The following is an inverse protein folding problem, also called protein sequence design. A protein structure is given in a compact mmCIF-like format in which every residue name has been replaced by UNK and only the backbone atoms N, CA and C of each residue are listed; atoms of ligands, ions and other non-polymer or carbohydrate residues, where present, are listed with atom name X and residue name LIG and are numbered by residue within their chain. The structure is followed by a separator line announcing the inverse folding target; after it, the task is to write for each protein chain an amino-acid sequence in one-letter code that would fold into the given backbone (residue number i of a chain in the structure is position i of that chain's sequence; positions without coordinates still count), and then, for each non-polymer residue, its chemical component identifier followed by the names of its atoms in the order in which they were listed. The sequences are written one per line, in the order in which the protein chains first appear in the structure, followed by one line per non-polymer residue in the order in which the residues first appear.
data_IF_304999779868
#
_entry.id   IF_304999779868
#
_cell.length_a   1.000
_cell.length_b   1.000
_cell.length_c   1.000
_cell.angle_alpha   90.00
_cell.angle_beta   90.00
_cell.angle_gamma   90.00
#
_symmetry.space_group_name_H-M   'P 1'
#
loop_
_entity.id
_entity.type
_entity.pdbx_description
1 polymer ?
#
# COMPACT_ATOMS: atom_id res chain seq x y z
N UNK A 1 9.48 -19.14 10.46
CA UNK A 1 7.93 -18.63 11.18
C UNK A 1 7.08 -18.96 9.75
N UNK A 2 6.65 -19.70 9.42
CA UNK A 2 5.57 -19.39 8.33
C UNK A 2 3.79 -19.37 8.66
N UNK A 3 3.23 -18.62 8.90
CA UNK A 3 2.08 -17.98 8.72
C UNK A 3 1.98 -17.10 8.04
N UNK A 4 0.62 -17.29 6.65
CA UNK A 4 -0.38 -17.19 6.69
C UNK A 4 -0.97 -17.70 5.40
N UNK A 5 -1.60 -18.48 5.64
CA UNK A 5 -2.29 -19.45 3.88
C UNK A 5 -2.46 -18.38 2.73
N UNK A 6 -1.32 -19.34 1.87
CA UNK A 6 -1.89 -18.77 0.35
C UNK A 6 -3.19 -19.15 0.18
N UNK A 7 -3.65 -17.91 0.13
CA UNK A 7 -5.33 -17.71 -0.17
C UNK A 7 -5.55 -18.04 -1.73
N UNK A 8 -4.62 -18.68 -2.46
CA UNK A 8 -4.65 -18.47 -3.37
C UNK A 8 -4.29 -16.93 -4.30
N UNK A 9 -4.07 -15.88 -3.93
CA UNK A 9 -4.12 -14.95 -4.44
C UNK A 9 -2.91 -14.47 -4.11
N UNK A 10 -1.95 -14.65 -3.33
CA UNK A 10 -0.45 -14.20 -3.73
C UNK A 10 0.19 -15.06 -3.16
N UNK A 11 1.60 -15.48 -3.39
CA UNK A 11 2.65 -16.41 -3.11
C UNK A 11 3.15 -15.94 -1.88
N UNK A 12 3.43 -14.86 -1.44
CA UNK A 12 3.64 -14.21 -0.64
C UNK A 12 3.26 -13.10 0.14
N UNK A 13 2.77 -12.39 1.38
CA UNK A 13 2.03 -11.08 1.42
C UNK A 13 3.12 -9.67 0.69
N UNK A 14 2.31 -8.68 0.87
CA UNK A 14 3.11 -7.48 0.33
C UNK A 14 4.44 -7.08 1.60
N UNK A 15 5.63 -6.99 0.47
CA UNK A 15 6.83 -6.42 1.10
C UNK A 15 7.15 -5.35 0.77
N UNK A 16 8.50 -4.95 0.55
CA UNK A 16 9.36 -3.37 0.26
C UNK A 16 9.86 -4.17 -0.74
N UNK A 17 10.24 -5.36 -0.86
CA UNK A 17 10.62 -5.77 -2.34
C UNK A 17 10.19 -6.73 -3.51
N UNK A 18 8.90 -6.69 -2.96
CA UNK A 18 7.99 -7.54 -3.93
C UNK A 18 6.78 -7.10 -4.48
N UNK A 19 6.48 -5.62 -4.68
CA UNK A 19 5.47 -4.87 -4.83
C UNK A 19 4.89 -5.23 -6.24
N UNK A 20 6.12 -5.20 -7.40
CA UNK A 20 6.02 -5.88 -8.40
C UNK A 20 5.30 -7.15 -8.62
N UNK A 21 5.54 -8.09 -7.93
CA UNK A 21 4.97 -9.76 -8.11
C UNK A 21 3.63 -9.53 -7.40
N UNK A 22 3.57 -8.70 -5.75
CA UNK A 22 1.99 -9.03 -5.24
C UNK A 22 1.37 -8.37 -6.37
N UNK A 23 1.66 -7.12 -6.58
CA UNK A 23 0.53 -6.39 -7.59
C UNK A 23 -0.48 -6.65 -8.73
N UNK A 24 1.16 -7.94 -9.26
CA UNK A 24 0.36 -8.36 -10.35
C UNK A 24 -0.54 -9.62 -10.25
N UNK A 25 -0.33 -10.28 -9.21
CA UNK A 25 -1.22 -11.42 -8.87
C UNK A 25 -2.35 -10.69 -8.17
N UNK A 26 -2.57 -9.94 -7.13
CA UNK A 26 -3.78 -9.43 -6.95
C UNK A 26 -4.74 -8.89 -7.55
N UNK A 27 -3.68 -7.54 -9.10
CA UNK A 27 -4.72 -7.51 -9.68
C UNK A 27 -5.52 -9.14 -10.75
N UNK A 28 -4.35 -9.97 -11.25
CA UNK A 28 -5.23 -10.95 -12.02
C UNK A 28 -6.07 -11.63 -11.34
N UNK A 29 -6.25 -11.48 -9.84
CA UNK A 29 -7.21 -12.66 -9.24
C UNK A 29 -7.94 -11.58 -9.04
N UNK A 30 -8.00 -10.09 -8.96
CA UNK A 30 -9.55 -9.49 -9.17
C UNK A 30 -9.92 -9.17 -10.53
N UNK A 31 -9.14 -9.64 -11.29
CA UNK A 31 -9.61 -9.49 -12.82
C UNK A 31 -10.32 -10.74 -13.04
N UNK A 32 -10.16 -12.06 -12.81
CA UNK A 32 -10.39 -13.09 -12.84
C UNK A 32 -11.95 -13.23 -12.05
N UNK A 33 -12.10 -12.36 -11.08
CA UNK A 33 -13.12 -12.55 -10.26
C UNK A 33 -14.06 -11.35 -11.07
N UNK A 34 -13.66 -10.65 -11.75
CA UNK A 34 -14.74 -9.09 -12.54
C UNK A 34 -14.54 -7.99 -11.42
N UNK A 35 -13.56 -7.67 -10.11
CA UNK A 35 -13.43 -6.57 -9.31
C UNK A 35 -12.38 -5.90 -9.38
N UNK A 36 -11.86 -5.71 -10.77
CA UNK A 36 -10.49 -5.21 -10.74
C UNK A 36 -11.41 -3.28 -12.20
N UNK A 37 -12.36 -3.44 -11.82
CA UNK A 37 -13.09 -2.27 -12.59
C UNK A 37 -13.41 -1.09 -11.08
N UNK A 38 -13.69 -2.06 -10.29
CA UNK A 38 -13.93 -0.79 -9.07
C UNK A 38 -12.67 -0.56 -8.23
N UNK A 39 -11.72 -1.32 -8.45
CA UNK A 39 -10.26 -0.22 -8.08
C UNK A 39 -9.97 0.42 -8.87
N UNK A 40 -10.42 0.75 -10.40
CA UNK A 40 -9.60 1.73 -11.22
C UNK A 40 -10.91 2.86 -11.37
N UNK A 41 -12.20 2.67 -10.84
CA UNK A 41 -13.22 3.70 -11.42
C UNK A 41 -13.05 4.26 -10.26
N UNK A 42 -13.11 5.60 -10.49
CA UNK A 42 -13.77 6.90 -8.96
C UNK A 42 -15.32 6.13 -8.98
N UNK A 43 -15.91 5.82 -8.16
CA UNK A 43 -17.31 5.45 -7.33
C UNK A 43 -17.94 7.27 -8.29
N UNK A 44 -19.11 7.09 -9.53
CA UNK A 44 -19.53 7.98 -9.40
C UNK A 44 -20.54 7.95 -8.15
N UNK A 45 -20.74 8.25 -6.96
CA UNK A 45 -21.26 8.25 -5.96
C UNK A 45 -22.50 9.00 -6.80
N UNK A 46 -23.79 8.26 -6.51
CA UNK A 46 -25.21 8.56 -6.97
C UNK A 46 -26.01 8.86 -8.24
N UNK A 47 -24.68 8.24 -9.22
CA UNK A 47 -25.29 8.35 -10.61
C UNK A 47 -25.30 6.59 -11.06
N UNK A 48 -26.96 6.52 -11.21
CA UNK A 48 -27.34 5.12 -11.32
C UNK A 48 -28.40 4.63 -10.62
N UNK A 49 -29.10 3.93 -10.98
CA UNK A 49 -30.42 3.14 -9.83
C UNK A 49 -30.04 2.72 -8.68
N UNK A 50 -30.75 2.08 -7.81
CA UNK A 50 -30.45 1.91 -6.72
C UNK A 50 -30.02 0.62 -6.55
N UNK A 51 -30.29 -0.46 -7.67
CA UNK A 51 -29.42 -1.49 -7.56
C UNK A 51 -28.12 -1.58 -8.24
N UNK A 52 -27.52 -0.38 -9.46
CA UNK A 52 -26.42 -0.41 -9.78
C UNK A 52 -25.56 -0.31 -8.03
N UNK A 53 -25.58 0.80 -7.63
CA UNK A 53 -25.23 0.96 -6.47
C UNK A 53 -25.12 0.22 -5.51
N UNK A 54 -26.15 -0.69 -4.98
CA UNK A 54 -25.84 -2.03 -4.37
C UNK A 54 -24.72 -3.06 -4.85
N UNK A 55 -24.78 -3.37 -6.11
CA UNK A 55 -23.58 -4.19 -7.03
C UNK A 55 -22.67 -3.58 -6.96
N UNK A 56 -22.11 -2.22 -7.22
CA UNK A 56 -21.08 -1.78 -7.21
C UNK A 56 -20.44 -1.55 -5.72
N UNK A 57 -21.34 -1.00 -4.15
CA UNK A 57 -20.86 -1.31 -3.37
C UNK A 57 -20.24 -3.04 -2.76
N UNK A 58 -21.29 -4.12 -3.37
CA UNK A 58 -20.90 -4.88 -3.12
C UNK A 58 -19.58 -5.76 -3.94
N UNK A 59 -19.28 -5.24 -5.02
CA UNK A 59 -17.92 -5.81 -5.59
C UNK A 59 -16.91 -5.14 -5.11
N UNK A 60 -16.87 -3.24 -4.31
CA UNK A 60 -15.94 -2.59 -3.52
C UNK A 60 -15.70 -3.21 -2.40
N UNK A 61 -16.75 -4.05 -1.58
CA UNK A 61 -16.51 -4.66 -0.26
C UNK A 61 -15.44 -6.08 -0.60
N UNK A 62 -15.72 -6.72 -1.41
CA UNK A 62 -15.19 -7.86 -1.86
C UNK A 62 -13.58 -7.73 -2.41
N UNK A 63 -13.61 -6.57 -3.37
CA UNK A 63 -12.18 -6.42 -3.68
C UNK A 63 -11.28 -5.75 -2.67
N UNK A 64 -11.79 -5.10 -1.84
CA UNK A 64 -10.73 -4.15 -0.68
C UNK A 64 -10.46 -5.79 0.37
N UNK A 65 -11.65 -6.26 0.99
CA UNK A 65 -11.61 -7.91 1.38
C UNK A 65 -9.94 -8.59 0.53
N UNK A 66 -10.44 -8.81 -0.41
CA UNK A 66 -9.34 -9.57 -1.03
C UNK A 66 -8.01 -8.87 -1.22
N UNK A 67 -7.65 -7.13 -1.07
CA UNK A 67 -6.52 -6.58 -1.05
C UNK A 67 -5.94 -6.71 0.73
N UNK A 68 -7.22 -6.65 1.67
CA UNK A 68 -6.71 -6.87 2.89
C UNK A 68 -6.58 -8.08 3.67
N UNK A 69 -6.87 -9.24 2.86
CA UNK A 69 -6.04 -10.91 2.65
C UNK A 69 -4.52 -10.74 2.28
N UNK A 70 -4.67 -10.15 1.43
CA UNK A 70 -3.08 -10.52 0.23
C UNK A 70 -2.19 -9.32 0.84
N UNK A 71 -2.40 -8.35 1.76
CA UNK A 71 -1.48 -7.43 1.92
C UNK A 71 -0.74 -7.90 3.00
N UNK A 72 -1.02 -8.84 4.30
CA UNK A 72 -0.14 -9.46 5.06
C UNK A 72 -0.73 -8.42 6.88
N UNK A 73 -0.68 -8.78 7.86
CA UNK A 73 -0.93 -8.43 8.89
C UNK A 73 -0.03 -6.92 9.67
N UNK A 74 0.84 -6.75 8.73
CA UNK A 74 1.59 -6.08 9.23
C UNK A 74 1.16 -4.29 8.21
N UNK A 75 0.76 -5.05 7.00
CA UNK A 75 0.16 -3.85 6.14
C UNK A 75 -1.25 -3.70 6.50
N UNK A 76 -2.08 -4.26 6.72
CA UNK A 76 -3.14 -4.33 7.07
C UNK A 76 -3.80 -3.08 7.90
N UNK A 77 -2.83 -2.70 9.05
CA UNK A 77 -3.14 -1.69 9.84
C UNK A 77 -2.75 -0.26 9.45
N UNK A 78 -2.12 -0.41 8.05
CA UNK A 78 -2.34 1.00 7.60
C UNK A 78 -3.38 1.21 6.70
N UNK A 79 -4.46 0.43 6.63
CA UNK A 79 -5.35 -0.09 5.19
C UNK A 79 -6.51 0.08 6.08
N UNK A 80 -6.50 -0.49 7.28
CA UNK A 80 -7.55 -0.55 8.25
C UNK A 80 -9.33 0.20 8.20
N UNK A 81 -8.61 1.48 8.39
CA UNK A 81 -9.60 2.87 7.78
C UNK A 81 -10.05 3.39 6.47
N UNK A 82 -9.79 2.48 5.93
CA UNK A 82 -10.00 2.92 3.91
C UNK A 82 -11.20 2.11 3.34
N UNK A 83 -12.11 2.75 3.41
CA UNK A 83 -13.60 2.14 2.85
C UNK A 83 -13.86 1.79 1.64
N UNK A 84 -13.11 1.85 0.63
CA UNK A 84 -12.48 1.69 -0.75
C UNK A 84 -11.65 0.58 -1.05
N UNK A 85 -11.64 -0.29 -2.50
CA UNK A 85 -10.20 -0.80 -2.60
C UNK A 85 -9.31 0.02 -3.73
N UNK A 86 -10.07 0.94 -3.90
CA UNK A 86 -9.23 1.87 -4.56
C UNK A 86 -8.30 2.89 -3.70
N UNK A 87 -8.88 3.05 -2.88
CA UNK A 87 -8.02 3.85 -1.59
C UNK A 87 -7.00 3.00 -0.95
N UNK A 88 -7.14 1.87 -1.09
CA UNK A 88 -6.48 0.65 -0.54
C UNK A 88 -5.18 0.71 -1.25
N UNK A 89 -5.71 0.08 -2.58
CA UNK A 89 -4.74 0.16 -3.64
C UNK A 89 -3.47 0.87 -4.14
N UNK A 90 -4.01 2.53 -3.95
CA UNK A 90 -3.82 3.47 -4.43
C UNK A 90 -2.29 3.90 -3.19
N UNK A 91 -3.01 3.31 -2.16
CA UNK A 91 -2.47 3.53 -0.82
C UNK A 91 -1.11 2.38 -0.82
N UNK A 92 -0.87 1.30 -1.55
CA UNK A 92 -0.02 0.58 -1.53
C UNK A 92 0.78 0.85 -2.36
N UNK A 93 0.68 1.38 -4.02
CA UNK A 93 0.51 1.72 -4.99
C UNK A 93 1.74 3.17 -4.55
N UNK A 94 1.20 4.00 -3.97
CA UNK A 94 2.38 4.65 -3.24
C UNK A 94 3.23 4.50 -2.64
N UNK A 95 3.23 3.92 -1.75
CA UNK A 95 3.96 3.63 -0.56
C UNK A 95 4.99 2.21 -1.13
N UNK A 96 5.22 1.49 -2.03
CA UNK A 96 5.61 0.51 -2.75
C UNK A 96 6.19 0.34 -3.93
N UNK A 97 5.35 1.21 -5.23
CA UNK A 97 5.21 1.16 -6.86
C UNK A 97 6.74 1.88 -6.76
N UNK A 98 7.35 1.49 -7.62
CA UNK A 98 8.83 2.49 -8.01
C UNK A 98 8.61 3.91 -9.06
N UNK A 99 7.63 3.84 -8.72
CA UNK A 99 7.49 5.35 -9.64
C UNK A 99 7.34 6.71 -8.78
N UNK A 100 7.55 6.15 -7.76
CA UNK A 100 7.36 7.52 -6.50
C UNK A 100 8.30 7.44 -5.64
N UNK A 101 9.57 7.06 -5.59
CA UNK A 101 10.41 6.99 -4.58
C UNK A 101 11.50 8.10 -4.70
N UNK A 102 10.60 9.24 -5.47
CA UNK A 102 11.54 10.46 -6.17
C UNK A 102 11.91 11.39 -4.72
N UNK A 103 11.23 11.10 -3.85
CA UNK A 103 11.64 12.16 -2.50
C UNK A 103 11.76 11.91 -0.98
N UNK A 104 11.87 10.70 -0.88
CA UNK A 104 12.14 10.43 0.53
C UNK A 104 13.71 10.03 1.23
N UNK A 105 15.06 10.30 0.00
CA UNK A 105 15.84 10.39 0.17
C UNK A 105 16.46 11.30 1.34
N UNK A 106 15.48 12.75 0.72
CA UNK A 106 16.19 13.94 1.15
C UNK A 106 16.11 14.29 2.77
N UNK A 107 15.18 14.03 3.61
CA UNK A 107 15.28 13.63 5.03
C UNK A 107 16.40 12.97 5.91
N UNK A 108 16.70 11.65 5.53
CA UNK A 108 17.69 11.27 6.12
C UNK A 108 18.85 11.83 5.85
N UNK A 109 18.96 12.46 4.68
CA UNK A 109 20.55 13.45 4.53
C UNK A 109 20.59 14.56 5.06
N UNK A 110 19.47 15.19 5.38
CA UNK A 110 19.10 16.36 5.97
C UNK A 110 19.15 16.24 7.90
N UNK A 111 18.88 15.08 8.28
CA UNK A 111 19.03 14.61 9.79
C UNK A 111 20.47 14.11 10.45
N UNK A 112 21.41 13.51 9.02
CA UNK A 112 22.62 13.54 9.45
C UNK A 112 23.20 14.08 9.14
N UNK A 113 23.70 15.35 8.35
CA UNK A 113 24.23 16.60 8.50
C UNK A 113 23.91 17.55 9.17
N UNK A 114 22.39 17.25 10.60
CA UNK A 114 22.36 18.19 11.91
C UNK A 114 22.96 17.67 12.95
N UNK A 115 23.06 16.51 12.47
CA UNK A 115 23.50 15.62 13.97
C UNK A 115 24.95 15.69 13.94
N UNK A 116 25.92 15.97 12.72
CA UNK A 116 27.56 16.37 13.26
C UNK A 116 27.59 17.54 13.22
N UNK A 117 27.10 18.42 13.22
CA UNK A 117 26.76 20.26 13.38
C UNK A 117 27.34 20.61 15.17
N UNK A 118 26.81 19.43 16.22
CA UNK A 118 26.60 19.59 17.35
C UNK A 118 27.58 19.02 18.17
N UNK A 119 28.42 18.67 17.52
CA UNK A 119 29.89 18.13 18.49
C UNK A 119 30.74 18.74 18.79
N UNK A 120 31.30 19.79 19.64
CA UNK A 120 31.85 20.80 19.93
C UNK A 120 33.94 20.06 20.16
N UNK A 121 34.42 20.09 19.33
CA UNK A 121 35.80 20.36 19.55
C UNK A 121 36.18 20.92 20.75
N UNK A 122 36.76 19.99 22.01
CA UNK A 122 36.73 20.82 22.59
C UNK A 122 38.91 20.47 22.43
N UNK A 123 39.53 21.49 22.08
CA UNK A 123 40.41 21.43 21.85
C UNK A 123 41.12 21.79 23.25
N UNK A 124 41.57 20.88 23.59
CA UNK A 124 43.06 20.60 25.02
C UNK A 124 43.95 21.55 23.97
N UNK A 125 44.63 22.55 24.76
CA UNK A 125 45.71 22.99 24.40
C UNK A 125 46.84 22.38 25.74
N UNK A 126 47.30 21.59 25.66
CA UNK A 126 48.86 21.25 26.62
C UNK A 126 49.09 22.52 26.29
N UNK A 127 50.65 22.69 27.42
CA UNK A 127 51.75 23.71 27.62
C UNK A 127 51.67 24.51 28.04
#
# INVERSE_FOLDING_TARGET
MANIAASGIVLEPLTKDNYDNWSCLVRNYLLGHGLWEVVISVAEMGVGSKEEIEKWNMKNAKALHIIQLACGSENLAHIKDLHTAKEAWNYFSASYGSELKADSDIEQGILRAQMQRVIPQRHLKSI
#
